data_IF_025039511725
#
_entry.id   IF_025039511725
#
_cell.length_a   1.000
_cell.length_b   1.000
_cell.length_c   1.000
_cell.angle_alpha   90.00
_cell.angle_beta   90.00
_cell.angle_gamma   90.00
#
_symmetry.space_group_name_H-M   'P 1'
#
loop_
_entity.id
_entity.type
_entity.pdbx_description
1 polymer ?
#
# COMPACT_ATOMS: atom_id res chain seq x y z
N UNK A 1 2.24 15.19 -7.38
CA UNK A 1 1.05 14.44 -8.03
C UNK A 1 1.22 13.77 -9.06
N UNK A 2 1.71 12.48 -8.97
CA UNK A 2 1.76 11.44 -9.91
C UNK A 2 0.75 11.12 -11.01
N UNK A 3 0.46 11.85 -11.54
CA UNK A 3 -0.72 11.26 -12.83
C UNK A 3 -0.73 9.99 -12.93
N UNK A 4 -2.19 9.60 -13.02
CA UNK A 4 -2.53 8.44 -13.64
C UNK A 4 -2.63 8.48 -14.97
N UNK A 5 -2.42 7.25 -15.57
CA UNK A 5 -2.20 7.46 -17.21
C UNK A 5 -3.40 7.33 -17.50
N UNK A 6 -3.64 8.43 -18.62
CA UNK A 6 -5.40 8.21 -19.59
C UNK A 6 -6.34 7.21 -20.08
N UNK A 7 -5.60 6.42 -20.07
CA UNK A 7 -6.32 4.90 -19.99
C UNK A 7 -6.25 4.16 -19.03
N UNK A 8 -5.92 4.21 -17.58
CA UNK A 8 -5.99 3.98 -16.42
C UNK A 8 -7.23 4.47 -15.87
N UNK A 9 -7.03 5.95 -16.48
CA UNK A 9 -8.00 6.81 -15.79
C UNK A 9 -9.45 6.50 -16.10
N UNK A 10 -9.66 5.91 -17.21
CA UNK A 10 -10.63 5.70 -17.76
C UNK A 10 -11.06 4.37 -17.47
N UNK A 11 -10.49 3.11 -17.27
CA UNK A 11 -10.87 2.58 -16.43
C UNK A 11 -10.92 2.18 -15.10
N UNK A 12 -10.36 3.18 -14.32
CA UNK A 12 -10.86 3.30 -12.72
C UNK A 12 -12.52 3.58 -12.80
N UNK A 13 -13.08 4.89 -13.70
CA UNK A 13 -13.61 5.42 -13.87
C UNK A 13 -15.24 4.56 -14.21
N UNK A 14 -14.86 3.63 -15.19
CA UNK A 14 -15.45 2.22 -15.33
C UNK A 14 -15.58 1.09 -14.71
N UNK A 15 -14.43 0.55 -13.89
CA UNK A 15 -14.26 0.08 -13.03
C UNK A 15 -15.70 -0.17 -11.61
N UNK A 16 -15.72 1.09 -11.19
CA UNK A 16 -15.83 1.21 -10.03
C UNK A 16 -17.09 2.26 -9.50
N UNK A 17 -17.83 3.21 -10.70
CA UNK A 17 -18.23 4.93 -10.22
C UNK A 17 -17.13 5.41 -9.93
N UNK A 18 -16.00 5.33 -9.64
CA UNK A 18 -15.15 6.40 -8.82
C UNK A 18 -15.51 8.00 -9.09
N UNK A 19 -14.91 8.71 -7.94
CA UNK A 19 -15.60 9.70 -8.36
C UNK A 19 -14.99 10.71 -9.10
N UNK A 20 -15.59 12.01 -10.16
CA UNK A 20 -15.19 12.79 -11.30
C UNK A 20 -13.76 13.32 -10.23
N UNK A 21 -12.46 13.05 -10.91
CA UNK A 21 -11.53 14.27 -10.45
C UNK A 21 -10.66 13.27 -10.33
N UNK A 22 -10.92 11.82 -10.36
CA UNK A 22 -9.55 10.81 -10.15
C UNK A 22 -8.52 10.82 -11.10
N UNK A 23 -7.19 11.71 -11.02
CA UNK A 23 -6.51 11.93 -12.19
C UNK A 23 -4.93 11.65 -11.29
N UNK A 24 -4.71 11.26 -10.13
CA UNK A 24 -3.55 11.30 -9.31
C UNK A 24 -3.31 9.83 -8.62
N UNK A 25 -2.23 9.68 -8.41
CA UNK A 25 -1.74 8.52 -7.71
C UNK A 25 -2.41 9.07 -5.77
N UNK A 26 -2.10 10.39 -5.90
CA UNK A 26 -2.52 11.28 -4.41
C UNK A 26 -3.71 11.45 -4.18
N UNK A 27 -4.42 11.39 -5.31
CA UNK A 27 -5.74 11.64 -4.50
C UNK A 27 -6.87 10.36 -4.59
N UNK A 28 -6.29 8.94 -5.32
CA UNK A 28 -6.88 8.00 -4.87
C UNK A 28 -6.20 7.77 -3.72
N UNK A 29 -4.67 7.50 -3.14
CA UNK A 29 -4.66 7.31 -1.68
C UNK A 29 -5.52 8.48 -0.70
N UNK A 30 -5.68 9.56 -0.92
CA UNK A 30 -6.79 10.16 -0.14
C UNK A 30 -8.22 9.51 0.37
N UNK A 31 -8.74 9.34 -0.88
CA UNK A 31 -10.20 8.61 -0.89
C UNK A 31 -9.99 7.22 -0.89
N UNK A 32 -9.43 6.00 -1.55
CA UNK A 32 -9.05 5.41 -0.26
C UNK A 32 -9.29 5.52 1.32
N UNK A 33 -8.13 6.04 1.87
CA UNK A 33 -8.05 5.97 2.72
C UNK A 33 -9.25 6.53 3.82
N UNK A 34 -10.40 7.66 3.06
CA UNK A 34 -11.44 8.23 3.49
C UNK A 34 -12.81 6.90 3.32
N UNK A 35 -12.27 5.89 2.68
CA UNK A 35 -13.41 5.08 2.38
C UNK A 35 -13.30 3.99 3.62
N UNK A 36 -11.50 3.61 3.34
CA UNK A 36 -11.25 2.95 5.16
C UNK A 36 -11.15 3.30 6.33
N UNK A 37 -12.06 4.65 6.63
CA UNK A 37 -11.78 5.17 7.80
C UNK A 37 -12.37 4.06 9.01
N UNK A 38 -13.14 2.96 8.47
CA UNK A 38 -14.35 2.65 9.51
C UNK A 38 -13.95 1.11 8.65
N UNK A 39 -14.17 0.22 9.54
CA UNK A 39 -14.35 -1.50 9.30
C UNK A 39 -15.65 -1.62 9.03
N UNK A 40 -16.24 -1.35 7.69
CA UNK A 40 -17.29 -2.12 7.12
C UNK A 40 -17.81 -3.29 7.36
N UNK A 41 -16.74 -4.53 7.83
CA UNK A 41 -17.43 -5.99 8.41
C UNK A 41 -17.99 -6.81 7.25
N UNK A 42 -17.94 -6.53 6.47
CA UNK A 42 -17.71 -7.65 5.19
C UNK A 42 -16.80 -7.39 3.93
N UNK A 43 -15.71 -8.39 4.09
CA UNK A 43 -15.00 -8.40 3.82
C UNK A 43 -15.35 -8.92 2.09
N UNK A 44 -16.45 -9.63 1.28
CA UNK A 44 -16.60 -9.65 0.32
C UNK A 44 -17.28 -8.45 -0.81
N UNK A 45 -17.99 -7.29 0.37
CA UNK A 45 -18.24 -6.27 -0.22
C UNK A 45 -17.11 -5.13 -0.73
N UNK A 46 -16.21 -5.39 -1.88
CA UNK A 46 -14.93 -4.37 -2.51
C UNK A 46 -15.42 -3.33 -1.95
N UNK A 47 -15.57 -2.19 -1.82
CA UNK A 47 -15.38 -0.62 -2.19
C UNK A 47 -14.92 -0.28 -3.63
N UNK A 48 -15.45 0.70 -4.19
CA UNK A 48 -14.90 1.11 -5.50
C UNK A 48 -13.46 1.78 -5.12
N UNK A 49 -13.21 1.79 -4.64
CA UNK A 49 -11.26 2.31 -4.59
C UNK A 49 -10.42 0.92 -4.07
N UNK A 50 -11.25 -0.10 -3.88
CA UNK A 50 -10.20 -1.57 -3.75
C UNK A 50 -10.53 -1.62 -5.40
N UNK A 51 -11.16 -2.27 -5.80
CA UNK A 51 -11.17 -2.23 -7.57
C UNK A 51 -9.86 -1.60 -8.19
N UNK A 52 -9.90 -0.11 -7.72
CA UNK A 52 -9.55 0.94 -8.07
C UNK A 52 -7.99 0.42 -7.84
N UNK A 53 -7.62 0.35 -7.10
CA UNK A 53 -6.13 -0.16 -6.57
C UNK A 53 -5.71 -1.50 -7.42
N UNK A 54 -6.65 -2.28 -7.50
CA UNK A 54 -6.41 -4.04 -8.25
C UNK A 54 -6.43 -3.55 -9.31
N UNK A 55 -6.07 -2.51 -10.03
CA UNK A 55 -6.09 -2.12 -11.66
C UNK A 55 -4.91 -1.47 -11.65
N UNK A 56 -4.01 -1.01 -10.29
CA UNK A 56 -3.12 -0.72 -10.27
C UNK A 56 -1.79 -1.87 -9.94
N UNK A 57 -2.34 -3.26 -10.25
CA UNK A 57 -1.12 -4.32 -10.02
C UNK A 57 -0.01 -3.94 -11.40
N UNK A 58 -1.27 -4.00 -12.49
CA UNK A 58 -0.36 -3.69 -14.24
C UNK A 58 0.34 -2.35 -14.10
N UNK A 59 0.29 -1.80 -13.38
CA UNK A 59 1.17 -0.55 -13.04
C UNK A 59 2.27 -0.13 -11.65
N UNK A 60 2.90 -1.06 -11.61
CA UNK A 60 4.26 -1.26 -10.29
C UNK A 60 4.50 0.30 -9.68
N UNK A 61 4.73 1.00 -10.90
CA UNK A 61 4.98 1.97 -10.23
C UNK A 61 4.71 3.11 -9.71
N UNK A 62 3.11 3.07 -10.07
CA UNK A 62 1.89 3.97 -9.58
C UNK A 62 1.59 3.37 -8.30
N UNK A 63 1.16 1.99 -8.32
CA UNK A 63 1.07 1.02 -7.21
C UNK A 63 1.98 1.47 -5.95
N UNK A 64 3.07 1.46 -6.43
CA UNK A 64 4.60 1.74 -5.48
C UNK A 64 4.01 2.63 -4.89
N UNK A 65 4.08 3.88 -5.58
CA UNK A 65 3.09 5.43 -4.91
C UNK A 65 2.58 5.68 -3.62
N UNK A 66 1.44 4.85 -4.97
CA UNK A 66 -0.23 4.53 -3.92
C UNK A 66 0.78 4.27 -2.31
N UNK A 67 0.73 3.08 -2.51
CA UNK A 67 1.33 2.20 -0.96
C UNK A 67 1.97 2.94 -0.16
N UNK A 68 3.26 4.29 -0.33
CA UNK A 68 4.14 5.02 0.01
C UNK A 68 3.10 6.06 0.82
N UNK A 69 2.25 6.47 -0.46
CA UNK A 69 1.52 7.76 0.19
C UNK A 69 0.27 7.26 1.30
N UNK A 70 -0.26 6.11 0.79
CA UNK A 70 -1.06 5.75 1.86
C UNK A 70 -0.77 5.68 3.33
N UNK A 71 0.27 4.38 3.05
CA UNK A 71 0.96 4.53 4.44
C UNK A 71 1.31 5.81 5.54
N UNK A 72 1.86 6.94 4.71
CA UNK A 72 2.71 7.86 5.44
C UNK A 72 1.26 8.46 5.74
N UNK A 73 0.00 8.61 5.12
CA UNK A 73 -0.91 8.91 5.91
C UNK A 73 -2.23 8.83 6.66
N UNK A 74 -2.02 7.02 6.72
CA UNK A 74 -3.22 6.48 7.11
C UNK A 74 -3.44 7.44 8.71
N UNK A 75 -4.64 7.01 9.27
CA UNK A 75 -4.99 7.68 10.39
C UNK A 75 -4.74 6.44 11.59
N UNK A 76 -4.97 5.48 11.53
CA UNK A 76 -4.98 4.43 11.96
C UNK A 76 -4.35 2.90 11.61
N UNK A 77 -3.54 2.11 12.76
CA UNK A 77 -3.24 0.88 12.45
C UNK A 77 -3.67 0.07 11.29
N UNK A 78 -5.06 0.01 11.35
CA UNK A 78 -6.19 -1.18 10.67
C UNK A 78 -5.92 -0.52 9.10
N UNK A 79 -5.96 0.74 8.60
CA UNK A 79 -5.57 1.45 7.30
C UNK A 79 -4.33 0.80 6.65
N UNK A 80 -3.01 0.49 7.92
CA UNK A 80 -1.90 0.10 7.20
C UNK A 80 -1.95 -1.45 7.09
N UNK A 81 -2.82 -1.80 7.84
CA UNK A 81 -2.54 -3.19 7.53
C UNK A 81 -3.60 -3.94 6.48
N UNK A 82 -4.28 -2.90 5.94
CA UNK A 82 -5.39 -3.56 4.78
C UNK A 82 -4.64 -3.07 3.84
N UNK A 83 -3.43 -2.00 3.89
CA UNK A 83 -1.97 -1.31 2.78
C UNK A 83 -1.37 -2.77 2.66
N UNK A 84 -0.72 -3.26 3.84
CA UNK A 84 0.18 -4.34 3.48
C UNK A 84 -0.01 -5.83 3.59
N UNK A 85 -1.35 -6.23 3.76
CA UNK A 85 -1.44 -7.54 3.60
C UNK A 85 -1.98 -7.56 2.38
N UNK A 86 -2.30 -6.33 1.31
CA UNK A 86 -3.34 -6.23 0.51
C UNK A 86 -2.16 -5.76 -0.22
N UNK A 87 -2.00 -4.35 -1.03
CA UNK A 87 -1.35 -3.94 -2.31
C UNK A 87 0.31 -3.87 -2.10
N UNK A 88 0.52 -3.77 -0.89
CA UNK A 88 2.29 -3.74 -0.42
C UNK A 88 2.75 -5.01 -0.61
N UNK A 89 2.35 -6.31 -0.20
CA UNK A 89 2.23 -7.69 -0.55
C UNK A 89 2.03 -8.23 -1.75
N UNK A 90 1.20 -7.62 -2.42
CA UNK A 90 1.13 -8.10 -3.48
C UNK A 90 2.17 -7.81 -4.77
N UNK A 91 2.34 -6.36 -4.68
CA UNK A 91 3.59 -5.50 -5.23
C UNK A 91 4.41 -6.30 -5.02
N UNK A 92 5.09 -6.57 -4.23
CA UNK A 92 6.23 -7.04 -3.57
C UNK A 92 6.68 -8.62 -3.87
N UNK A 93 5.39 -9.49 -3.97
CA UNK A 93 5.42 -10.57 -4.67
C UNK A 93 5.86 -10.98 -6.37
N UNK A 94 5.06 -10.09 -6.64
CA UNK A 94 5.07 -10.00 -7.94
C UNK A 94 6.00 -8.73 -8.43
N UNK A 95 6.77 -7.84 -8.00
CA UNK A 95 7.62 -7.18 -8.64
C UNK A 95 8.53 -6.18 -7.86
N UNK A 96 9.32 -7.48 -6.57
CA UNK A 96 10.32 -6.87 -5.40
C UNK A 96 10.98 -6.48 -6.12
N UNK A 97 11.78 -7.45 -6.94
CA UNK A 97 12.87 -7.06 -7.25
C UNK A 97 13.02 -5.61 -8.03
N UNK A 98 12.15 -5.18 -8.75
CA UNK A 98 12.24 -3.45 -9.30
C UNK A 98 12.15 -2.75 -8.41
N UNK A 99 11.35 -2.83 -7.32
CA UNK A 99 10.83 -1.85 -6.13
C UNK A 99 12.40 -2.10 -5.02
N UNK A 100 12.64 -2.78 -4.60
CA UNK A 100 13.34 -3.30 -3.70
C UNK A 100 14.09 -2.00 -3.24
N UNK A 101 14.98 -1.60 -3.90
CA UNK A 101 16.36 -0.39 -3.27
C UNK A 101 15.45 1.01 -3.03
N UNK A 102 14.13 1.07 -3.41
CA UNK A 102 13.31 2.34 -3.05
C UNK A 102 12.38 2.12 -1.70
N UNK A 103 11.90 0.89 -1.83
CA UNK A 103 11.28 0.60 -0.81
C UNK A 103 12.37 0.47 0.54
N UNK A 104 13.75 0.30 0.38
CA UNK A 104 14.96 0.04 1.33
C UNK A 104 14.89 1.79 2.02
N UNK A 105 14.98 2.51 1.04
CA UNK A 105 15.35 3.98 1.12
C UNK A 105 14.24 4.39 2.09
N UNK A 106 12.82 4.39 1.44
CA UNK A 106 11.50 4.69 2.30
C UNK A 106 11.45 4.06 2.88
N UNK A 107 11.68 2.94 3.48
CA UNK A 107 11.72 2.33 4.75
C UNK A 107 12.57 3.41 6.09
N UNK A 108 13.84 3.60 5.20
CA UNK A 108 14.66 4.19 5.96
C UNK A 108 14.68 5.87 6.63
N UNK A 109 13.86 6.11 6.02
CA UNK A 109 13.23 7.66 6.26
C UNK A 109 11.87 7.84 6.72
N UNK A 110 11.35 6.14 7.13
CA UNK A 110 9.95 6.38 7.24
C UNK A 110 9.88 5.46 8.62
N UNK A 111 9.12 6.10 9.96
CA UNK A 111 8.93 4.96 10.90
C UNK A 111 7.98 3.78 10.10
N UNK A 112 6.21 4.66 9.60
CA UNK A 112 5.58 4.31 9.32
C UNK A 112 5.67 2.92 8.11
N UNK A 113 6.49 3.08 7.24
CA UNK A 113 6.80 2.22 6.17
C UNK A 113 7.06 1.22 6.81
N UNK A 114 8.49 1.14 7.72
CA UNK A 114 8.96 0.08 8.89
C UNK A 114 7.97 -0.67 9.24
N UNK A 115 7.07 -0.13 9.97
CA UNK A 115 5.46 -0.26 10.64
C UNK A 115 5.07 -1.63 9.50
N UNK A 116 4.53 -0.43 8.70
CA UNK A 116 3.85 -1.75 7.51
C UNK A 116 4.67 -2.83 7.51
N UNK A 117 5.83 -2.88 6.91
CA UNK A 117 6.71 -3.99 6.51
C UNK A 117 6.67 -5.13 7.82
N UNK A 118 6.34 -4.70 8.91
CA UNK A 118 5.73 -5.83 9.74
C UNK A 118 5.20 -6.69 9.60
N UNK A 119 4.09 -6.36 9.15
CA UNK A 119 2.14 -6.64 8.38
C UNK A 119 2.40 -7.53 7.28
N UNK A 120 3.46 -7.65 6.76
CA UNK A 120 3.24 -8.40 5.16
C UNK A 120 4.12 -9.95 5.66
N UNK A 121 3.50 -10.61 4.41
CA UNK A 121 4.10 -12.17 4.40
C UNK A 121 4.40 -12.73 3.87
N UNK A 122 5.64 -13.38 3.77
CA UNK A 122 6.55 -13.82 2.40
C UNK A 122 6.07 -14.18 1.35
N UNK A 123 4.65 -15.32 1.59
CA UNK A 123 4.18 -15.46 0.85
C UNK A 123 5.10 -15.99 -1.05
N UNK A 124 4.63 -15.79 -2.15
CA UNK A 124 5.54 -16.09 -2.88
C UNK A 124 7.01 -14.89 -3.85
N UNK A 125 7.43 -14.22 -2.38
CA UNK A 125 8.32 -13.43 -2.70
C UNK A 125 9.75 -14.24 -3.15
N UNK A 126 10.40 -13.51 -3.62
CA UNK A 126 11.83 -14.39 -4.00
C UNK A 126 12.68 -14.23 -2.56
N UNK A 127 13.21 -14.99 -2.33
CA UNK A 127 14.19 -15.08 -1.53
C UNK A 127 15.03 -14.24 -1.15
N UNK A 128 15.57 -13.32 -2.22
CA UNK A 128 16.72 -12.54 -2.19
C UNK A 128 16.12 -11.27 -2.00
N UNK A 129 14.76 -10.63 -2.35
CA UNK A 129 14.09 -9.51 -1.82
C UNK A 129 13.11 -10.00 -0.44
N UNK A 130 12.79 -10.79 -0.05
CA UNK A 130 12.69 -10.95 1.44
C UNK A 130 13.63 -10.93 2.86
N UNK A 131 14.77 -11.39 2.42
CA UNK A 131 15.56 -11.30 3.31
C UNK A 131 16.20 -9.82 3.07
N UNK A 132 16.60 -8.99 2.08
CA UNK A 132 15.88 -7.48 2.27
C UNK A 132 15.19 -6.65 2.83
N UNK A 133 13.87 -7.20 2.60
CA UNK A 133 12.67 -7.14 3.42
C UNK A 133 12.60 -7.53 5.35
N UNK A 134 13.39 -8.18 5.67
CA UNK A 134 13.32 -8.54 6.93
C UNK A 134 14.42 -7.54 7.23
N UNK A 135 16.06 -7.64 6.72
CA UNK A 135 16.94 -6.29 7.03
C UNK A 135 16.29 -5.09 7.48
N UNK A 136 15.57 -4.47 6.26
CA UNK A 136 14.61 -3.47 6.28
C UNK A 136 13.97 -2.96 7.75
N UNK A 137 12.93 -4.11 7.70
CA UNK A 137 11.88 -4.03 9.25
C UNK A 137 12.41 -4.15 10.42
N UNK A 138 13.42 -4.77 10.91
CA UNK A 138 13.94 -5.18 11.46
C UNK A 138 14.13 -4.40 13.35
N UNK A 139 14.38 -3.42 12.98
CA UNK A 139 14.48 -2.44 13.83
C UNK A 139 13.07 -1.62 14.28
N UNK A 140 11.67 -2.19 13.52
CA UNK A 140 10.38 -2.15 14.22
C UNK A 140 9.65 -3.00 14.46
N UNK A 141 9.89 -4.66 15.12
CA UNK A 141 9.66 -5.94 15.08
C UNK A 141 8.75 -6.04 16.07
N UNK A 142 9.72 -5.26 17.39
CA UNK A 142 9.02 -5.24 18.78
C UNK A 142 7.80 -4.13 18.61
N UNK A 143 7.76 -3.14 17.92
CA UNK A 143 6.69 -2.36 18.12
C UNK A 143 5.88 -1.90 17.03
N UNK A 144 5.89 -2.83 15.80
CA UNK A 144 5.35 -3.36 14.50
C UNK A 144 3.62 -3.60 14.61
N UNK A 145 3.37 -3.10 13.39
CA UNK A 145 1.48 -3.84 13.13
C UNK A 145 1.80 -5.27 13.89
N UNK A 146 2.14 -6.16 13.56
CA UNK A 146 2.22 -7.63 14.37
C UNK A 146 2.23 -8.26 15.68
N UNK A 147 3.24 -6.66 16.28
CA UNK A 147 3.13 -7.28 17.29
C UNK A 147 1.80 -6.07 18.09
N UNK A 148 1.09 -5.46 17.34
CA UNK A 148 0.39 -4.90 17.89
C UNK A 148 0.28 -3.03 18.47
N UNK A 149 1.71 -2.79 17.94
CA UNK A 149 2.55 -1.48 18.08
C UNK A 149 1.28 -0.67 17.83
N UNK A 150 1.30 0.93 18.21
CA UNK A 150 1.02 1.98 17.89
C UNK A 150 1.58 2.70 16.84
N UNK A 151 0.51 3.19 15.54
CA UNK A 151 0.98 4.08 14.74
C UNK A 151 2.16 5.00 14.85
N UNK A 152 3.27 4.51 13.84
CA UNK A 152 4.16 5.79 14.66
C UNK A 152 3.58 7.25 13.66
N UNK A 153 4.02 8.39 14.43
CA UNK A 153 3.64 9.63 13.95
C UNK A 153 4.54 9.81 12.40
N UNK A 154 3.14 10.59 11.56
CA UNK A 154 3.44 10.66 10.31
C UNK A 154 5.40 11.98 10.03
#
# INVERSE_FOLDING_TARGET
MTPLPPELTTRLAEAANAPEGLHSVEALADLWLADHREDRGDPDEMAWSDLCVFELDAHPEELFAFCLRAIRKAENPWQVGLIAAGPLEELIATHGAAIIDRLEEAARRSARIRFALTGIWQGETAPEVWARIEAARIGAMETGFDAGGPLPPA
#
